data_IF_028370070058
#
_entry.id   IF_028370070058
#
_cell.length_a   1.000
_cell.length_b   1.000
_cell.length_c   1.000
_cell.angle_alpha   90.00
_cell.angle_beta   90.00
_cell.angle_gamma   90.00
#
_symmetry.space_group_name_H-M   'P 1'
#
loop_
_entity.id
_entity.type
_entity.pdbx_description
1 polymer ?
#
# COMPACT_ATOMS: atom_id res chain seq x y z
N UNK A 1 -12.31 17.89 -5.25
CA UNK A 1 -13.38 18.70 -6.17
C UNK A 1 -13.98 18.14 -7.43
N UNK A 2 -15.46 18.01 -7.22
CA UNK A 2 -16.58 17.38 -7.97
C UNK A 2 -16.82 18.35 -9.04
N UNK A 3 -16.74 17.14 -10.30
CA UNK A 3 -17.01 15.48 -10.65
C UNK A 3 -15.43 15.33 -10.40
N UNK A 4 -14.83 14.01 -10.16
CA UNK A 4 -13.20 13.83 -10.53
C UNK A 4 -12.84 13.88 -11.66
N UNK A 5 -11.23 15.00 -11.49
CA UNK A 5 -11.10 15.16 -12.89
C UNK A 5 -10.25 14.37 -13.13
N UNK A 6 -9.56 13.73 -14.10
CA UNK A 6 -8.32 12.66 -14.83
C UNK A 6 -7.48 13.91 -14.96
N UNK A 7 -6.39 13.29 -15.17
CA UNK A 7 -5.32 14.24 -15.55
C UNK A 7 -4.44 13.39 -16.65
N UNK A 8 -4.96 12.32 -17.01
CA UNK A 8 -4.56 12.23 -18.72
C UNK A 8 -4.55 13.18 -19.62
N UNK A 9 -3.42 13.12 -20.64
CA UNK A 9 -3.49 13.77 -21.81
C UNK A 9 -4.95 13.59 -22.79
N UNK A 10 -5.48 14.74 -22.74
CA UNK A 10 -6.61 15.19 -23.55
C UNK A 10 -6.73 14.79 -25.17
N UNK A 11 -5.50 15.14 -25.45
CA UNK A 11 -4.73 15.05 -27.34
C UNK A 11 -4.68 13.36 -27.31
N UNK A 12 -4.35 12.64 -26.17
CA UNK A 12 -3.77 11.36 -26.27
C UNK A 12 -5.33 10.22 -26.41
N UNK A 13 -6.09 11.34 -24.96
CA UNK A 13 -7.03 9.72 -24.82
C UNK A 13 -8.37 10.29 -24.39
N UNK A 14 -8.91 11.66 -25.10
CA UNK A 14 -9.76 12.14 -25.56
C UNK A 14 -10.27 12.63 -24.37
N UNK A 15 -11.91 12.58 -24.48
CA UNK A 15 -12.57 13.64 -23.39
C UNK A 15 -12.67 12.17 -21.99
N UNK A 16 -12.00 12.60 -20.93
CA UNK A 16 -11.84 11.50 -19.67
C UNK A 16 -12.59 12.18 -18.34
N UNK A 17 -13.66 12.90 -18.53
CA UNK A 17 -14.45 13.46 -17.69
C UNK A 17 -15.59 12.63 -17.13
N UNK A 18 -15.31 12.42 -15.70
CA UNK A 18 -15.97 11.84 -14.72
C UNK A 18 -17.67 11.84 -14.91
N UNK A 19 -18.65 10.75 -15.67
CA UNK A 19 -19.83 10.56 -16.32
C UNK A 19 -19.95 10.72 -14.68
N UNK A 20 -19.96 10.70 -13.29
CA UNK A 20 -20.87 10.70 -11.97
C UNK A 20 -21.61 11.81 -11.85
N UNK A 21 -22.97 11.97 -11.78
CA UNK A 21 -23.91 13.40 -11.82
C UNK A 21 -23.92 13.79 -10.18
N UNK A 22 -24.25 14.67 -9.90
CA UNK A 22 -24.81 15.32 -8.71
C UNK A 22 -26.04 14.54 -8.43
N UNK A 23 -26.89 15.01 -9.22
CA UNK A 23 -28.03 14.27 -9.15
C UNK A 23 -28.26 12.47 -8.69
N UNK A 24 -27.36 11.87 -9.03
CA UNK A 24 -26.92 10.44 -8.79
C UNK A 24 -26.23 10.60 -6.81
N UNK A 25 -25.56 11.43 -6.18
CA UNK A 25 -25.01 11.58 -4.97
C UNK A 25 -25.83 12.15 -4.25
N UNK A 26 -26.66 13.45 -5.17
CA UNK A 26 -26.81 14.59 -3.60
C UNK A 26 -28.36 14.30 -2.89
N UNK A 27 -28.89 12.96 -3.12
CA UNK A 27 -30.03 12.39 -2.10
C UNK A 27 -29.07 11.79 -0.79
N UNK A 28 -27.66 12.01 -1.05
CA UNK A 28 -27.11 11.34 0.09
C UNK A 28 -25.68 12.12 0.52
N UNK A 29 -25.40 13.26 0.08
CA UNK A 29 -24.13 13.86 0.65
C UNK A 29 -24.26 15.52 0.22
N UNK A 30 -23.72 16.28 1.14
CA UNK A 30 -23.75 17.60 1.11
C UNK A 30 -21.86 18.01 1.02
N UNK A 31 -20.89 16.65 1.65
CA UNK A 31 -19.64 16.61 1.53
C UNK A 31 -19.32 15.35 1.03
N UNK A 32 -18.65 15.05 -0.17
CA UNK A 32 -17.86 13.61 -0.39
C UNK A 32 -16.87 14.43 -0.06
N UNK A 33 -16.29 13.82 0.77
CA UNK A 33 -14.68 13.74 1.19
C UNK A 33 -13.70 13.25 1.02
N UNK A 34 -14.27 11.91 0.47
CA UNK A 34 -13.13 10.61 -0.16
C UNK A 34 -13.37 9.75 -1.31
N UNK A 35 -12.37 9.68 -1.57
CA UNK A 35 -12.62 8.86 -3.35
C UNK A 35 -10.89 7.59 -2.95
N UNK A 36 -11.58 6.20 -3.76
CA UNK A 36 -10.68 5.39 -4.69
C UNK A 36 -10.57 5.85 -6.07
N UNK A 37 -9.48 6.03 -6.56
CA UNK A 37 -9.50 6.33 -8.20
C UNK A 37 -8.45 5.87 -8.68
N UNK A 38 -8.60 4.31 -9.45
CA UNK A 38 -7.96 3.73 -10.21
C UNK A 38 -8.03 4.20 -11.81
N UNK A 39 -8.71 5.23 -12.32
CA UNK A 39 -9.08 5.68 -13.66
C UNK A 39 -7.69 5.65 -14.60
N UNK A 40 -7.08 6.73 -14.16
CA UNK A 40 -5.75 7.48 -14.67
C UNK A 40 -4.54 6.54 -14.90
N UNK A 41 -4.50 5.65 -13.57
CA UNK A 41 -3.29 4.31 -14.23
C UNK A 41 -3.84 3.51 -14.68
N UNK A 42 -4.85 3.68 -14.71
CA UNK A 42 -5.51 1.86 -15.65
C UNK A 42 -5.65 2.14 -16.99
N UNK A 43 -6.51 3.45 -17.29
CA UNK A 43 -6.81 3.51 -18.59
C UNK A 43 -6.18 3.66 -19.47
N UNK A 44 -4.65 3.84 -19.58
CA UNK A 44 -3.40 3.37 -20.63
C UNK A 44 -3.53 2.20 -20.56
N UNK A 45 -3.45 1.29 -20.09
CA UNK A 45 -3.59 -0.22 -20.09
C UNK A 45 -4.52 -0.87 -20.39
N UNK A 46 -6.03 -0.12 -20.26
CA UNK A 46 -6.89 -1.05 -19.92
C UNK A 46 -7.41 -1.89 -21.74
N UNK A 47 -6.61 -1.19 -22.88
CA UNK A 47 -6.87 -1.62 -24.28
C UNK A 47 -6.16 -2.63 -24.21
N UNK A 48 -5.00 -2.84 -24.02
CA UNK A 48 -3.72 -3.91 -24.49
C UNK A 48 -4.44 -4.95 -23.41
N UNK A 49 -4.68 -4.28 -21.86
CA UNK A 49 -5.43 -5.78 -21.47
C UNK A 49 -6.27 -6.46 -21.48
N UNK A 50 -7.54 -5.62 -22.21
CA UNK A 50 -8.89 -6.47 -22.42
C UNK A 50 -8.88 -7.13 -24.16
N UNK A 51 -7.96 -6.69 -24.94
CA UNK A 51 -7.68 -7.51 -26.00
C UNK A 51 -6.76 -8.58 -26.18
N UNK A 52 -5.68 -8.36 -25.15
CA UNK A 52 -4.38 -9.42 -25.68
C UNK A 52 -4.62 -10.25 -24.25
N UNK A 53 -5.15 -10.37 -23.28
CA UNK A 53 -5.29 -11.36 -22.13
C UNK A 53 -7.05 -12.05 -21.55
N UNK A 54 -6.82 -12.60 -21.33
CA UNK A 54 -8.19 -13.26 -20.83
C UNK A 54 -8.79 -12.37 -19.51
N UNK A 55 -8.75 -11.71 -18.84
CA UNK A 55 -8.99 -10.18 -18.06
C UNK A 55 -10.23 -9.42 -19.23
N UNK A 56 -10.78 -9.14 -18.51
CA UNK A 56 -11.74 -7.91 -18.64
C UNK A 56 -12.50 -7.14 -17.32
N UNK A 57 -10.90 -5.93 -17.92
CA UNK A 57 -10.89 -4.65 -16.54
C UNK A 57 -11.73 -3.55 -17.15
N UNK A 58 -12.20 -3.20 -16.08
CA UNK A 58 -12.16 -1.11 -16.25
C UNK A 58 -11.20 -0.12 -15.15
N UNK A 59 -11.51 0.96 -15.64
CA UNK A 59 -10.86 1.68 -15.17
C UNK A 59 -11.94 1.90 -13.94
N UNK A 60 -11.92 1.61 -12.71
CA UNK A 60 -12.60 2.09 -11.73
C UNK A 60 -12.42 3.45 -11.11
N UNK A 61 -14.12 4.03 -10.31
CA UNK A 61 -13.60 5.47 -9.32
C UNK A 61 -14.69 4.68 -8.90
N UNK A 62 -14.23 5.12 -7.07
CA UNK A 62 -15.47 4.94 -6.09
C UNK A 62 -15.27 6.08 -5.66
N UNK A 63 -16.51 6.82 -5.47
CA UNK A 63 -17.02 7.46 -4.31
C UNK A 63 -17.29 7.17 -2.93
N UNK A 64 -17.01 7.90 -1.59
CA UNK A 64 -16.83 7.35 -0.79
C UNK A 64 -17.50 8.53 0.19
N UNK A 65 -18.41 8.31 0.99
CA UNK A 65 -18.92 9.39 1.84
C UNK A 65 -18.85 9.10 3.39
N UNK A 66 -18.01 10.08 3.82
CA UNK A 66 -18.03 9.99 5.68
C UNK A 66 -19.01 10.34 5.77
N UNK A 67 -19.56 9.43 6.81
CA UNK A 67 -20.97 9.59 7.81
C UNK A 67 -20.76 10.32 8.93
N UNK A 68 -21.55 11.19 9.50
CA UNK A 68 -21.64 11.21 10.47
C UNK A 68 -20.95 10.54 11.95
N UNK A 69 -21.51 9.62 11.84
CA UNK A 69 -20.99 8.48 12.89
C UNK A 69 -19.04 8.24 12.66
N UNK A 70 -18.64 8.27 11.74
CA UNK A 70 -17.36 8.46 11.46
C UNK A 70 -16.95 7.49 10.00
N UNK A 71 -18.02 6.39 9.91
CA UNK A 71 -17.83 5.54 9.01
C UNK A 71 -17.95 5.55 7.18
N UNK A 72 -17.30 5.15 6.79
CA UNK A 72 -17.18 5.58 4.86
C UNK A 72 -18.28 4.79 4.41
N UNK A 73 -19.08 5.53 3.36
CA UNK A 73 -20.11 4.35 2.96
C UNK A 73 -20.08 4.89 1.02
N UNK A 74 -19.95 3.85 0.43
CA UNK A 74 -19.69 4.02 -0.87
C UNK A 74 -20.84 4.62 -1.91
N UNK A 75 -20.82 5.27 -2.45
CA UNK A 75 -22.06 6.30 -3.01
C UNK A 75 -22.01 6.08 -4.65
N UNK A 76 -21.00 5.50 -5.09
CA UNK A 76 -21.40 5.52 -6.71
C UNK A 76 -19.81 4.74 -6.89
N UNK A 77 -19.95 3.73 -7.84
CA UNK A 77 -18.88 3.28 -8.27
C UNK A 77 -18.85 3.60 -10.25
N UNK A 78 -17.72 4.32 -10.99
CA UNK A 78 -17.64 4.79 -12.12
C UNK A 78 -17.25 3.20 -12.79
N UNK A 79 -17.26 2.64 -13.78
CA UNK A 79 -16.79 1.77 -14.78
C UNK A 79 -16.30 2.69 -16.07
N UNK A 80 -15.27 2.76 -16.43
CA UNK A 80 -14.68 3.48 -17.62
C UNK A 80 -14.21 2.08 -18.44
N UNK A 81 -14.47 2.31 -19.82
CA UNK A 81 -13.34 1.43 -20.55
C UNK A 81 -12.56 2.67 -22.23
N UNK A 82 -11.82 2.09 -22.59
CA UNK A 82 -11.54 3.33 -23.30
C UNK A 82 -12.30 2.99 -24.67
N UNK A 83 -12.75 4.22 -25.31
CA UNK A 83 -13.99 4.58 -26.43
C UNK A 83 -13.72 3.11 -27.16
N UNK A 84 -14.92 2.55 -27.75
CA UNK A 84 -14.27 1.14 -28.82
C UNK A 84 -13.53 1.72 -29.72
N UNK A 85 -13.46 3.03 -30.63
CA UNK A 85 -13.17 3.43 -31.99
C UNK A 85 -11.58 3.82 -31.76
N UNK A 86 -11.30 3.89 -30.78
CA UNK A 86 -9.88 4.38 -30.46
C UNK A 86 -9.77 5.36 -28.75
N UNK A 87 -8.54 5.44 -28.30
CA UNK A 87 -8.08 5.67 -27.03
C UNK A 87 -8.22 7.53 -27.47
N UNK A 88 -8.08 8.15 -28.20
CA UNK A 88 -8.28 9.40 -28.44
C UNK A 88 -9.71 10.06 -28.39
N UNK A 89 -10.56 8.76 -28.40
CA UNK A 89 -12.32 9.34 -28.79
C UNK A 89 -12.55 9.48 -26.94
N UNK A 90 -11.88 9.27 -25.95
CA UNK A 90 -12.56 9.45 -24.45
C UNK A 90 -12.63 8.15 -24.02
N UNK A 91 -13.21 8.26 -22.56
CA UNK A 91 -13.86 7.00 -21.89
C UNK A 91 -15.32 6.40 -22.21
N UNK A 92 -15.75 5.66 -22.36
CA UNK A 92 -16.63 4.83 -22.48
C UNK A 92 -17.25 4.69 -20.85
N UNK A 93 -18.22 5.27 -19.91
CA UNK A 93 -17.95 4.83 -18.45
C UNK A 93 -19.90 5.11 -18.54
N UNK A 94 -19.74 3.85 -17.55
CA UNK A 94 -21.36 3.35 -17.15
C UNK A 94 -21.49 3.55 -14.93
N UNK A 95 -21.77 4.37 -14.61
CA UNK A 95 -21.93 4.64 -13.51
C UNK A 95 -22.67 4.15 -12.63
N UNK A 96 -22.60 3.00 -11.68
CA UNK A 96 -23.14 2.22 -11.12
C UNK A 96 -23.43 3.28 -9.41
N UNK A 97 -24.90 2.74 -8.20
CA UNK A 97 -25.32 3.36 -7.44
C UNK A 97 -25.36 2.19 -6.33
N UNK A 98 -25.33 1.95 -5.06
CA UNK A 98 -26.25 1.02 -4.42
C UNK A 98 -27.70 0.94 -4.63
N UNK A 99 -27.66 -0.44 -4.36
CA UNK A 99 -29.23 -0.57 -4.52
C UNK A 99 -29.25 -2.26 -3.77
N UNK A 100 -30.09 -2.17 -2.68
CA UNK A 100 -30.30 -3.52 -1.89
C UNK A 100 -31.32 -4.49 -2.37
N UNK A 101 -32.22 -4.16 -3.95
CA UNK A 101 -33.09 -4.98 -4.14
C UNK A 101 -32.79 -5.23 -5.78
N UNK A 102 -33.99 -6.51 -6.19
CA UNK A 102 -33.48 -6.88 -7.76
C UNK A 102 -32.28 -6.86 -8.45
N UNK A 103 -32.32 -7.13 -9.47
CA UNK A 103 -31.24 -7.30 -10.28
C UNK A 103 -30.10 -6.53 -9.89
N UNK A 104 -30.45 -5.24 -9.92
CA UNK A 104 -29.52 -3.93 -9.66
C UNK A 104 -29.16 -4.16 -8.06
N UNK A 105 -28.98 -5.22 -7.26
CA UNK A 105 -28.34 -5.35 -6.27
C UNK A 105 -27.40 -6.73 -6.51
N UNK A 106 -27.75 -7.04 -7.59
CA UNK A 106 -26.65 -7.93 -8.04
C UNK A 106 -25.43 -7.47 -9.28
N UNK A 107 -26.20 -6.23 -9.92
CA UNK A 107 -25.20 -5.38 -10.41
C UNK A 107 -24.34 -4.76 -9.45
N UNK A 108 -24.84 -3.93 -8.77
CA UNK A 108 -23.84 -3.19 -7.48
C UNK A 108 -23.18 -4.06 -7.28
N UNK A 109 -23.02 -5.45 -7.03
CA UNK A 109 -22.08 -6.67 -6.25
C UNK A 109 -21.46 -6.80 -7.23
N UNK A 110 -21.26 -6.57 -8.52
CA UNK A 110 -20.38 -6.97 -9.53
C UNK A 110 -19.22 -5.53 -9.86
N UNK A 111 -20.10 -4.33 -9.33
CA UNK A 111 -19.71 -3.31 -9.85
C UNK A 111 -18.34 -3.25 -8.57
N UNK A 112 -18.65 -3.48 -7.44
CA UNK A 112 -17.90 -3.53 -6.44
C UNK A 112 -16.62 -4.68 -6.45
N UNK A 113 -17.45 -5.41 -7.40
CA UNK A 113 -15.69 -6.82 -7.84
C UNK A 113 -15.26 -6.14 -8.60
N UNK A 114 -15.35 -5.12 -9.77
CA UNK A 114 -14.67 -4.70 -10.60
C UNK A 114 -13.72 -3.43 -9.92
N UNK A 115 -14.65 -2.59 -8.91
CA UNK A 115 -13.67 -2.03 -8.44
C UNK A 115 -12.50 -2.49 -7.69
N UNK A 116 -12.67 -3.81 -7.13
CA UNK A 116 -11.73 -4.60 -6.25
C UNK A 116 -10.58 -5.05 -7.07
N UNK A 117 -11.34 -5.64 -8.03
CA UNK A 117 -9.95 -6.28 -9.00
C UNK A 117 -8.96 -5.56 -9.02
N UNK A 118 -9.65 -3.85 -9.60
CA UNK A 118 -8.43 -2.73 -9.86
C UNK A 118 -7.82 -2.85 -8.55
N UNK A 119 -8.18 -2.44 -7.35
CA UNK A 119 -7.80 -2.67 -6.20
C UNK A 119 -6.41 -3.60 -5.53
N UNK A 120 -7.50 -4.89 -6.41
CA UNK A 120 -6.13 -6.08 -5.77
C UNK A 120 -5.07 -6.24 -6.71
N UNK A 121 -5.22 -5.44 -8.04
CA UNK A 121 -4.06 -5.65 -8.28
C UNK A 121 -2.96 -4.24 -8.79
N UNK A 122 -3.08 -3.54 -7.79
CA UNK A 122 -2.73 -1.84 -7.64
C UNK A 122 -1.99 -2.44 -6.18
N UNK A 123 -2.97 -2.86 -5.22
CA UNK A 123 -2.07 -3.27 -4.14
C UNK A 123 -1.12 -4.06 -4.25
N UNK A 124 -1.18 -5.59 -4.81
CA UNK A 124 0.29 -6.35 -5.09
C UNK A 124 1.36 -5.93 -5.90
N UNK A 125 0.98 -5.23 -6.62
CA UNK A 125 1.75 -4.30 -8.02
C UNK A 125 2.72 -3.40 -7.36
N UNK A 126 2.23 -2.22 -6.88
CA UNK A 126 2.31 -1.20 -6.78
C UNK A 126 2.72 -1.04 -5.45
N UNK A 127 1.60 -0.74 -4.03
CA UNK A 127 1.75 -0.51 -2.91
C UNK A 127 2.69 -2.00 -2.22
N UNK A 128 2.46 -3.04 -2.66
CA UNK A 128 3.29 -3.96 -2.10
C UNK A 128 4.53 -4.18 -2.51
N UNK A 129 4.42 -5.05 -3.56
CA UNK A 129 5.72 -4.89 -5.18
C UNK A 129 6.76 -3.59 -4.59
N UNK A 130 6.57 -3.11 -5.52
CA UNK A 130 7.16 -1.76 -6.31
C UNK A 130 7.58 -0.62 -4.65
N UNK A 131 6.20 -0.98 -4.20
CA UNK A 131 6.39 0.73 -3.03
C UNK A 131 7.36 0.00 -1.62
N UNK A 132 7.80 -1.69 -1.47
CA UNK A 132 8.25 -2.24 -0.16
C UNK A 132 9.66 -2.91 -0.92
N UNK A 133 9.27 -4.23 -1.32
CA UNK A 133 10.47 -5.24 -2.17
C UNK A 133 11.28 -4.45 -3.23
N UNK A 134 10.87 -3.78 -4.34
CA UNK A 134 11.60 -3.13 -5.21
C UNK A 134 12.39 -2.22 -5.07
N UNK A 135 11.64 -1.47 -4.49
CA UNK A 135 12.35 0.12 -3.84
C UNK A 135 13.42 -0.27 -2.85
N UNK A 136 13.70 -1.43 -1.81
CA UNK A 136 14.01 -1.23 -0.41
C UNK A 136 15.11 -2.14 -0.95
N UNK A 137 15.38 -3.27 -2.20
CA UNK A 137 16.16 -3.57 -2.50
C UNK A 137 17.64 -2.60 -2.95
N UNK A 138 17.50 -2.12 -3.39
CA UNK A 138 18.80 -1.10 -4.08
C UNK A 138 19.64 -0.40 -2.37
N UNK A 139 18.92 -0.07 -1.84
CA UNK A 139 19.32 0.21 -0.15
C UNK A 139 20.22 -0.43 0.61
N UNK A 140 19.25 -2.26 0.32
CA UNK A 140 20.40 -2.72 1.09
C UNK A 140 21.53 -3.25 -0.03
N UNK A 141 21.80 -3.34 -1.40
CA UNK A 141 23.10 -3.34 -2.14
C UNK A 141 24.13 -2.30 -1.63
N UNK A 142 23.53 -0.61 -1.72
CA UNK A 142 24.92 0.19 -1.27
C UNK A 142 24.96 -0.16 -0.32
N UNK A 143 23.72 0.08 0.97
CA UNK A 143 24.38 -0.17 2.08
C UNK A 143 25.72 -1.27 2.44
N UNK A 144 25.09 -2.40 2.01
CA UNK A 144 26.31 -3.48 2.01
C UNK A 144 27.90 -3.30 1.75
N UNK A 145 27.89 -2.48 0.27
CA UNK A 145 29.26 -1.85 -0.71
C UNK A 145 30.32 -0.96 -0.04
N UNK A 146 28.84 0.09 0.61
CA UNK A 146 29.63 1.98 1.41
C UNK A 146 29.43 1.59 2.42
N UNK A 147 28.77 1.02 3.46
CA UNK A 147 28.91 0.82 4.66
C UNK A 147 29.96 -0.25 5.43
N UNK A 148 30.98 0.02 6.43
CA UNK A 148 31.79 -1.24 6.73
C UNK A 148 30.64 -1.87 7.86
N UNK A 149 30.67 -3.16 8.43
CA UNK A 149 29.43 -3.82 9.61
C UNK A 149 30.03 -3.21 10.75
N UNK A 150 31.19 -2.47 10.86
CA UNK A 150 31.20 -1.08 11.89
C UNK A 150 30.42 0.03 12.06
N UNK A 151 29.81 0.49 10.66
CA UNK A 151 29.55 1.52 10.79
C UNK A 151 28.20 2.00 11.72
N UNK A 152 27.48 3.21 12.33
CA UNK A 152 26.60 2.96 12.56
C UNK A 152 25.21 2.93 12.25
N UNK A 153 25.52 3.60 10.91
CA UNK A 153 24.67 3.36 10.15
C UNK A 153 24.31 2.19 9.62
N UNK A 154 25.33 1.56 9.10
CA UNK A 154 24.63 0.05 9.05
C UNK A 154 24.54 -1.02 9.82
N UNK A 155 24.89 -1.12 11.57
CA UNK A 155 24.16 -1.48 12.47
C UNK A 155 22.73 -1.22 12.47
N UNK A 156 22.29 0.36 12.75
CA UNK A 156 20.62 0.79 12.40
C UNK A 156 19.99 0.19 11.36
N UNK A 157 20.06 0.11 10.15
CA UNK A 157 19.59 -0.33 8.93
C UNK A 157 19.65 -1.87 8.53
N UNK A 158 20.85 -2.76 8.81
CA UNK A 158 20.71 -4.28 8.81
C UNK A 158 19.83 -4.92 8.96
N UNK A 159 19.41 -4.63 10.42
CA UNK A 159 17.81 -5.64 11.10
C UNK A 159 16.88 -5.48 9.78
N UNK A 160 16.87 -4.11 9.67
CA UNK A 160 15.78 -3.90 8.57
C UNK A 160 15.99 -4.44 7.41
N UNK A 161 17.26 -5.42 6.54
CA UNK A 161 17.30 -5.73 5.58
C UNK A 161 17.11 -7.40 5.28
N UNK A 162 16.98 -7.88 6.61
CA UNK A 162 16.91 -9.39 6.98
C UNK A 162 15.63 -10.04 5.57
N UNK A 163 16.82 -11.03 4.97
CA UNK A 163 15.40 -11.74 3.69
C UNK A 163 15.25 -11.12 2.76
N UNK A 164 15.19 -9.83 2.61
CA UNK A 164 14.52 -8.55 1.50
C UNK A 164 15.39 -9.34 -0.05
N UNK A 165 16.65 -9.70 -0.03
CA UNK A 165 17.12 -9.72 -1.41
C UNK A 165 16.57 -11.32 -1.33
N UNK A 166 17.06 -11.84 -0.44
CA UNK A 166 16.32 -13.91 -0.99
C UNK A 166 14.68 -13.61 -1.55
N UNK A 167 14.12 -12.94 -0.89
CA UNK A 167 12.35 -12.84 -0.92
C UNK A 167 12.75 -12.47 -2.32
N UNK A 168 12.90 -11.20 -3.17
CA UNK A 168 13.15 -10.23 -4.43
C UNK A 168 13.64 -11.34 -5.36
N UNK A 169 14.77 -12.44 -4.79
CA UNK A 169 15.23 -13.40 -6.07
C UNK A 169 13.80 -14.33 -6.41
N UNK A 170 13.73 -15.32 -5.16
CA UNK A 170 12.46 -15.80 -5.33
C UNK A 170 11.68 -15.12 -6.08
N UNK A 171 11.07 -14.26 -5.69
CA UNK A 171 9.70 -13.30 -6.37
C UNK A 171 10.25 -13.05 -8.14
N UNK A 172 11.23 -12.86 -8.29
CA UNK A 172 11.84 -12.88 -10.22
C UNK A 172 11.66 -14.24 -10.55
N UNK A 173 11.98 -15.08 -9.89
CA UNK A 173 11.81 -16.61 -10.77
C UNK A 173 10.76 -17.04 -10.73
N UNK A 174 9.70 -17.04 -9.56
CA UNK A 174 8.65 -17.36 -9.64
C UNK A 174 7.22 -17.16 -9.53
N UNK A 175 7.00 -15.69 -9.18
CA UNK A 175 5.93 -14.34 -9.20
C UNK A 175 6.01 -13.72 -10.39
N UNK A 176 6.90 -12.91 -10.23
CA UNK A 176 6.49 -11.64 -11.44
C UNK A 176 7.44 -11.78 -12.40
N UNK A 177 7.89 -13.32 -12.99
CA UNK A 177 8.71 -13.70 -13.78
C UNK A 177 7.51 -13.84 -15.09
N UNK A 178 7.58 -13.51 -16.65
CA UNK A 178 6.71 -14.28 -17.40
C UNK A 178 6.35 -15.19 -17.23
N UNK A 179 4.83 -15.73 -17.20
CA UNK A 179 4.25 -17.26 -16.76
C UNK A 179 4.20 -17.42 -15.19
N UNK A 180 4.75 -16.38 -14.57
CA UNK A 180 4.96 -16.74 -13.03
C UNK A 180 3.50 -16.65 -12.53
N UNK A 181 3.31 -16.73 -10.69
CA UNK A 181 2.38 -16.57 -10.49
C UNK A 181 1.55 -15.24 -10.60
N UNK A 182 2.30 -13.82 -10.58
CA UNK A 182 1.37 -13.03 -10.95
C UNK A 182 0.27 -12.93 -12.04
N UNK A 183 1.25 -13.60 -13.15
CA UNK A 183 0.65 -12.92 -14.06
C UNK A 183 -0.45 -13.75 -14.68
N UNK A 184 -0.62 -15.16 -13.83
CA UNK A 184 -1.51 -16.29 -13.77
C UNK A 184 -2.73 -15.75 -12.88
N UNK A 185 -2.60 -14.65 -11.63
CA UNK A 185 -3.52 -14.22 -10.76
C UNK A 185 -4.25 -13.47 -10.62
N UNK A 186 -3.49 -11.93 -11.05
CA UNK A 186 -3.51 -10.71 -10.78
C UNK A 186 -4.49 -10.33 -12.22
N UNK A 187 -4.87 -9.27 -12.51
CA UNK A 187 -5.59 -8.59 -13.67
C UNK A 187 -4.81 -7.76 -15.13
N UNK A 188 -3.77 -7.45 -14.28
CA UNK A 188 -3.00 -7.10 -15.40
C UNK A 188 -2.06 -8.22 -16.50
N UNK A 189 -2.38 -9.35 -15.72
CA UNK A 189 -1.03 -10.69 -16.56
C UNK A 189 0.32 -9.83 -16.74
N UNK A 190 0.48 -10.20 -18.03
CA UNK A 190 1.71 -9.70 -18.74
C UNK A 190 2.38 -8.50 -18.98
N UNK A 191 0.93 -7.61 -18.49
CA UNK A 191 1.54 -5.93 -18.40
C UNK A 191 1.72 -6.04 -16.98
N UNK A 192 1.74 -6.48 -15.63
CA UNK A 192 1.95 -6.08 -14.29
C UNK A 192 3.52 -5.35 -13.86
N UNK A 193 4.76 -6.12 -14.49
CA UNK A 193 6.12 -5.53 -14.55
C UNK A 193 6.05 -4.06 -15.24
N UNK A 194 5.86 -3.95 -16.73
CA UNK A 194 5.57 -2.67 -17.34
C UNK A 194 4.85 -1.47 -16.54
N UNK A 195 3.76 -1.47 -16.33
CA UNK A 195 2.96 -0.74 -14.96
C UNK A 195 3.25 -0.86 -13.65
N UNK A 196 4.16 -1.00 -13.56
CA UNK A 196 4.53 -1.04 -12.12
C UNK A 196 5.89 -0.65 -12.18
N UNK A 197 6.84 -0.19 -13.37
CA UNK A 197 7.89 0.76 -13.77
C UNK A 197 7.21 2.18 -13.86
N UNK A 198 5.89 2.20 -15.06
CA UNK A 198 5.35 3.55 -14.93
C UNK A 198 4.91 4.26 -13.59
N UNK A 199 4.38 3.11 -12.59
CA UNK A 199 3.86 3.84 -11.31
C UNK A 199 5.56 4.56 -10.64
N UNK A 200 6.38 3.90 -10.64
CA UNK A 200 7.70 4.08 -10.39
C UNK A 200 8.10 5.60 -10.82
N UNK A 201 7.63 5.91 -12.25
CA UNK A 201 7.88 7.59 -12.47
C UNK A 201 7.28 8.30 -11.41
N UNK A 202 6.66 7.95 -10.38
CA UNK A 202 5.67 9.06 -9.91
C UNK A 202 5.89 9.02 -8.21
N UNK A 203 6.84 7.65 -7.91
CA UNK A 203 7.23 7.72 -6.82
C UNK A 203 8.48 8.64 -6.22
N UNK A 204 8.53 8.64 -4.89
CA UNK A 204 9.39 9.96 -4.46
C UNK A 204 9.72 9.06 -3.09
N UNK A 205 10.82 9.29 -2.67
CA UNK A 205 11.50 9.01 -1.38
C UNK A 205 10.47 9.67 0.14
N UNK A 206 10.55 11.13 -0.38
CA UNK A 206 10.26 11.77 0.85
C UNK A 206 8.77 11.87 1.39
N UNK A 207 8.04 11.09 0.09
CA UNK A 207 6.36 11.08 -0.05
C UNK A 207 6.09 9.17 0.49
N UNK A 208 7.49 8.86 1.20
CA UNK A 208 7.23 7.18 1.47
C UNK A 208 6.78 7.44 3.13
N UNK A 209 7.00 8.56 3.60
CA UNK A 209 7.01 8.47 4.96
C UNK A 209 5.12 8.70 5.29
N UNK A 210 4.91 8.30 6.53
CA UNK A 210 3.94 7.64 6.75
C UNK A 210 2.99 9.20 6.72
N UNK A 211 3.58 10.38 7.67
CA UNK A 211 3.14 11.60 7.51
C UNK A 211 2.63 12.48 6.23
N UNK A 212 3.87 12.50 5.61
CA UNK A 212 3.41 12.73 4.09
C UNK A 212 3.01 12.39 3.25
N UNK A 213 2.81 11.10 3.28
CA UNK A 213 1.83 10.51 2.12
C UNK A 213 0.06 10.57 2.81
N UNK A 214 0.07 10.73 4.44
CA UNK A 214 -1.16 10.86 4.75
C UNK A 214 -2.55 12.61 4.40
N UNK A 215 -0.28 13.18 4.12
CA UNK A 215 -0.82 14.78 3.78
C UNK A 215 -0.80 14.70 1.97
N UNK A 216 -0.36 13.92 1.40
CA UNK A 216 -0.49 14.36 0.40
C UNK A 216 -1.75 13.52 -1.04
N UNK A 217 -2.17 12.22 0.19
CA UNK A 217 -3.40 11.66 -0.26
C UNK A 217 -5.11 13.16 0.34
N UNK A 218 -4.76 13.73 1.12
CA UNK A 218 -5.64 14.36 1.62
C UNK A 218 -6.18 13.97 2.80
N UNK A 219 -5.50 12.68 3.57
CA UNK A 219 -6.36 12.28 4.53
C UNK A 219 -5.55 13.11 6.23
N UNK A 220 -4.52 14.07 6.10
CA UNK A 220 -4.65 14.50 7.33
C UNK A 220 -4.11 15.94 7.06
N UNK A 221 -4.29 16.89 7.90
CA UNK A 221 -3.73 18.00 7.69
C UNK A 221 -2.63 18.97 8.67
N UNK A 222 -1.55 19.46 8.89
CA UNK A 222 -0.78 19.66 9.53
C UNK A 222 -1.75 20.39 10.63
N UNK A 223 -1.56 19.99 11.98
CA UNK A 223 -2.17 21.09 13.41
C UNK A 223 -0.99 20.48 14.05
N UNK A 224 -0.49 21.72 14.47
CA UNK A 224 0.24 22.12 15.47
C UNK A 224 -0.53 21.36 17.34
N UNK A 225 -1.50 21.86 17.05
CA UNK A 225 -2.75 21.51 18.70
C UNK A 225 -2.84 19.86 18.80
N UNK A 226 -2.63 18.71 17.57
CA UNK A 226 -2.58 17.94 17.72
C UNK A 226 -1.90 17.32 18.69
N UNK A 227 -2.05 15.62 18.89
CA UNK A 227 -0.57 15.20 19.92
C UNK A 227 0.40 14.52 19.26
N UNK A 228 0.11 15.00 17.63
CA UNK A 228 1.16 14.01 16.74
C UNK A 228 1.29 15.11 15.29
N UNK A 229 0.94 16.50 15.55
CA UNK A 229 0.96 17.10 14.68
C UNK A 229 -0.07 17.34 13.47
N UNK A 230 -0.69 16.63 13.36
CA UNK A 230 -1.46 16.27 12.20
C UNK A 230 -2.98 16.10 12.68
N UNK A 231 -3.89 16.71 11.62
CA UNK A 231 -5.40 16.66 12.04
C UNK A 231 -5.88 15.62 11.06
N UNK A 232 -6.28 14.58 11.24
CA UNK A 232 -7.15 13.44 10.52
C UNK A 232 -8.24 13.91 9.96
N UNK A 233 -8.66 13.58 8.63
CA UNK A 233 -9.51 13.50 8.17
C UNK A 233 -10.33 12.70 8.39
N UNK A 234 -10.32 11.85 8.37
CA UNK A 234 -11.34 10.73 9.69
C UNK A 234 -10.36 10.25 10.72
N UNK A 235 -11.56 10.80 11.68
CA UNK A 235 -10.48 10.63 12.94
C UNK A 235 -10.58 8.80 13.17
N UNK A 236 -10.87 8.26 13.63
CA UNK A 236 -10.76 6.90 13.45
C UNK A 236 -10.56 5.88 11.95
N UNK A 237 -9.16 6.43 11.47
CA UNK A 237 -8.66 5.38 10.34
C UNK A 237 -7.32 4.38 10.89
N UNK A 238 -7.72 3.25 11.73
CA UNK A 238 -7.22 2.62 11.98
C UNK A 238 -5.53 2.45 11.52
N UNK A 239 -5.66 2.64 10.25
CA UNK A 239 -4.33 2.47 9.61
C UNK A 239 -3.24 3.32 9.96
N UNK A 240 -3.98 4.49 9.47
CA UNK A 240 -3.33 5.74 9.71
C UNK A 240 -3.31 6.21 11.13
N UNK A 241 -4.21 5.94 12.45
CA UNK A 241 -3.84 5.85 13.18
C UNK A 241 -2.82 5.21 14.39
N UNK A 242 -3.04 4.19 13.88
CA UNK A 242 -2.01 3.29 14.51
C UNK A 242 -0.73 3.23 14.18
N UNK A 243 -0.54 3.26 12.25
CA UNK A 243 1.06 3.63 11.94
C UNK A 243 1.16 5.15 12.36
N UNK A 244 0.34 5.81 12.87
CA UNK A 244 1.57 7.25 12.74
C UNK A 244 2.28 6.66 14.43
N UNK A 245 1.50 6.53 15.42
CA UNK A 245 1.87 6.02 16.58
C UNK A 245 3.62 5.18 16.39
N UNK A 246 2.89 4.00 15.77
CA UNK A 246 4.58 3.33 15.17
C UNK A 246 5.83 4.12 14.41
N UNK A 247 5.08 5.25 13.93
CA UNK A 247 6.10 5.76 12.72
C UNK A 247 6.77 7.11 13.44
N UNK A 248 6.16 7.42 14.90
CA UNK A 248 6.26 8.42 15.81
C UNK A 248 8.06 7.89 16.73
N UNK A 249 7.26 6.15 16.97
CA UNK A 249 8.40 5.33 18.22
C UNK A 249 9.45 5.21 17.12
N UNK A 250 9.36 4.95 15.78
CA UNK A 250 10.90 4.67 14.72
C UNK A 250 11.47 6.09 14.79
N UNK A 251 10.62 7.19 14.26
CA UNK A 251 11.33 8.59 13.94
C UNK A 251 12.22 9.05 15.67
N UNK A 252 11.67 8.52 16.81
CA UNK A 252 12.50 8.69 18.09
C UNK A 252 13.74 7.88 18.30
N UNK A 253 13.27 6.70 18.12
CA UNK A 253 14.69 5.69 18.37
C UNK A 253 15.85 6.14 17.43
N UNK A 254 15.33 6.43 15.52
CA UNK A 254 16.48 6.94 14.54
C UNK A 254 17.19 7.91 14.99
N UNK A 255 16.36 9.47 15.85
CA UNK A 255 16.84 10.71 16.04
C UNK A 255 17.44 10.13 17.48
N UNK A 256 17.38 9.33 18.39
CA UNK A 256 18.31 9.50 19.77
C UNK A 256 19.57 8.64 19.30
N UNK A 257 19.10 7.65 18.31
CA UNK A 257 20.63 7.03 17.83
C UNK A 257 21.43 7.96 17.15
N UNK A 258 20.72 8.40 15.84
CA UNK A 258 21.73 8.98 15.14
C UNK A 258 22.56 10.64 15.72
N UNK A 259 21.44 11.37 17.02
CA UNK A 259 22.25 12.16 17.69
C UNK A 259 23.52 11.71 18.38
N UNK A 260 23.18 10.77 18.54
CA UNK A 260 24.50 10.16 19.50
C UNK A 260 26.35 10.05 18.49
N UNK A 261 25.79 9.24 17.53
CA UNK A 261 26.87 9.34 16.48
C UNK A 261 27.24 10.74 15.57
N UNK A 262 26.05 11.24 14.82
CA UNK A 262 26.32 12.84 14.67
C UNK A 262 25.78 13.60 15.46
N UNK A 263 26.59 14.24 16.78
CA UNK A 263 25.96 15.28 17.35
C UNK A 263 26.18 16.83 16.73
N UNK A 264 26.64 16.96 15.51
CA UNK A 264 26.68 18.11 14.32
C UNK A 264 26.56 17.63 12.95
N UNK A 265 26.27 18.87 11.99
CA UNK A 265 26.33 18.15 10.18
C UNK A 265 26.90 18.15 10.01
N UNK A 266 28.39 18.39 11.06
CA UNK A 266 29.62 18.35 9.92
C UNK A 266 30.06 17.16 10.22
N UNK A 267 29.83 16.40 11.21
CA UNK A 267 30.14 14.92 11.12
C UNK A 267 29.78 14.11 10.20
N UNK A 268 28.17 14.76 9.61
CA UNK A 268 27.42 13.54 8.80
C UNK A 268 27.84 14.21 7.15
N UNK A 269 28.56 15.20 6.86
CA UNK A 269 28.82 15.82 5.88
C UNK A 269 30.39 15.04 5.67
N UNK A 270 30.89 14.81 6.83
CA UNK A 270 32.71 14.43 7.22
C UNK A 270 32.27 12.99 6.63
N UNK A 271 31.54 12.05 6.57
CA UNK A 271 31.12 10.58 6.74
C UNK A 271 31.73 10.38 5.60
N UNK A 272 32.47 10.05 4.75
CA UNK A 272 32.68 9.45 3.50
C UNK A 272 32.00 7.95 3.14
N UNK A 273 31.67 7.18 4.51
CA UNK A 273 31.52 6.09 3.78
C UNK A 273 29.52 6.56 3.55
N UNK A 274 29.08 6.98 4.56
CA UNK A 274 27.99 7.45 4.44
C UNK A 274 27.37 7.81 3.50
N UNK A 275 28.38 9.34 2.93
CA UNK A 275 28.23 10.13 1.31
C UNK A 275 28.11 9.31 0.24
N UNK A 276 28.85 8.12 0.20
CA UNK A 276 29.54 7.24 -0.73
C UNK A 276 28.18 6.40 -0.55
N UNK A 277 27.25 5.93 0.05
CA UNK A 277 26.27 5.17 0.38
C UNK A 277 25.34 5.61 -0.46
N UNK A 278 25.02 7.22 0.35
CA UNK A 278 23.92 8.05 -0.51
C UNK A 278 24.07 8.57 -1.55
N UNK A 279 24.97 8.27 -2.52
CA UNK A 279 25.50 8.84 -3.71
C UNK A 279 25.09 7.26 -4.37
N UNK A 280 25.46 6.23 -3.84
CA UNK A 280 24.69 5.51 -4.84
C UNK A 280 23.66 4.73 -4.88
N UNK A 281 23.20 4.95 -3.40
CA UNK A 281 21.49 4.39 -3.66
C UNK A 281 20.62 5.73 -4.52
N UNK A 282 20.91 6.98 -4.52
CA UNK A 282 20.38 7.50 -5.88
C UNK A 282 21.00 7.41 -7.11
N UNK A 283 22.53 7.56 -7.32
CA UNK A 283 23.24 7.50 -8.40
C UNK A 283 23.28 6.19 -9.24
N UNK A 284 22.88 4.66 -8.32
CA UNK A 284 23.05 3.44 -9.17
C UNK A 284 21.70 3.03 -9.02
N UNK A 285 21.49 2.84 -7.37
CA UNK A 285 20.32 2.23 -7.31
C UNK A 285 19.14 2.30 -7.46
N UNK A 286 18.61 4.01 -7.86
CA UNK A 286 18.28 4.54 -8.32
C UNK A 286 17.91 5.51 -9.45
N UNK A 287 19.08 5.04 -10.33
CA UNK A 287 19.27 5.88 -11.39
C UNK A 287 18.17 6.81 -12.41
N UNK A 288 17.27 5.68 -12.60
CA UNK A 288 16.36 6.63 -13.25
C UNK A 288 15.72 7.55 -12.55
N UNK A 289 15.91 8.09 -11.43
CA UNK A 289 15.53 9.27 -10.45
C UNK A 289 16.28 10.06 -10.10
N UNK A 290 17.25 9.95 -10.38
CA UNK A 290 19.16 10.27 -9.46
C UNK A 290 19.08 12.06 -9.94
N UNK A 291 18.53 12.47 -10.61
CA UNK A 291 18.40 13.59 -10.92
C UNK A 291 17.35 14.65 -10.19
N UNK A 292 15.97 14.38 -9.81
CA UNK A 292 15.06 14.48 -8.91
C UNK A 292 15.53 15.52 -7.97
N UNK A 293 14.39 16.65 -7.79
CA UNK A 293 14.99 17.43 -6.58
C UNK A 293 15.10 17.36 -5.40
N UNK A 294 13.83 16.67 -4.98
CA UNK A 294 12.95 15.69 -3.62
C UNK A 294 13.88 14.95 -3.03
N UNK A 295 15.44 14.51 -3.46
CA UNK A 295 16.43 13.69 -3.33
C UNK A 295 16.67 14.33 -1.66
N UNK A 296 16.98 13.93 -0.46
CA UNK A 296 17.73 14.64 0.61
C UNK A 296 19.03 14.61 0.15
N UNK A 297 20.00 15.75 0.74
CA UNK A 297 21.08 16.12 0.45
C UNK A 297 22.43 14.68 1.01
N UNK A 298 21.80 14.77 2.32
CA UNK A 298 22.38 14.14 3.26
C UNK A 298 23.49 14.99 3.88
N UNK A 299 23.26 15.94 4.27
CA UNK A 299 24.58 16.96 4.41
C UNK A 299 24.24 17.27 6.42
N UNK A 300 22.80 17.08 6.98
CA UNK A 300 22.56 17.39 7.85
C UNK A 300 21.67 16.33 8.80
N UNK A 301 22.02 16.33 10.11
CA UNK A 301 21.63 15.06 10.80
C UNK A 301 20.31 15.08 10.86
N UNK A 302 19.23 16.02 10.43
CA UNK A 302 17.84 15.88 9.70
C UNK A 302 17.98 14.96 8.21
N UNK A 303 18.70 15.63 7.84
CA UNK A 303 18.59 14.71 6.07
C UNK A 303 18.74 13.23 6.24
N UNK A 304 19.71 12.74 7.32
CA UNK A 304 20.16 11.30 7.81
C UNK A 304 18.85 10.80 8.43
N UNK A 305 18.35 11.44 9.40
CA UNK A 305 16.97 10.90 10.81
C UNK A 305 16.04 10.43 9.75
N UNK A 306 15.57 11.71 9.11
CA UNK A 306 14.17 11.49 8.51
C UNK A 306 14.43 9.88 7.41
N UNK A 307 15.70 9.94 6.59
CA UNK A 307 15.99 9.02 5.09
C UNK A 307 15.86 7.93 6.02
N UNK A 308 16.34 7.94 7.49
CA UNK A 308 16.38 6.18 8.07
C UNK A 308 14.92 6.21 8.54
N UNK A 309 14.39 6.94 9.08
CA UNK A 309 12.91 6.42 9.45
C UNK A 309 12.08 6.40 8.24
N UNK A 310 12.10 6.74 7.32
CA UNK A 310 11.51 6.16 6.05
C UNK A 310 11.76 5.09 5.16
N UNK A 311 13.07 4.99 5.80
CA UNK A 311 13.99 3.69 5.09
C UNK A 311 13.44 2.20 6.16
N UNK A 312 13.74 2.41 7.59
CA UNK A 312 12.77 1.49 8.69
C UNK A 312 10.91 1.52 8.71
N UNK A 313 10.42 2.34 8.69
CA UNK A 313 9.06 2.31 8.04
C UNK A 313 8.46 1.91 7.40
N UNK A 314 9.06 1.80 6.03
CA UNK A 314 9.17 1.26 4.64
C UNK A 314 9.27 -0.55 4.79
N UNK A 315 10.73 -0.84 5.04
CA UNK A 315 11.35 -2.22 5.57
C UNK A 315 10.25 -2.66 6.62
N UNK A 316 9.85 -2.05 7.54
CA UNK A 316 8.86 -2.57 8.41
C UNK A 316 7.24 -2.14 8.49
N UNK A 317 6.73 -1.70 9.02
CA UNK A 317 5.43 -1.02 9.08
C UNK A 317 4.69 -1.00 8.21
N UNK A 318 5.17 -0.45 7.04
CA UNK A 318 4.33 -0.18 5.46
C UNK A 318 4.27 -1.62 5.24
N UNK A 319 4.79 -2.55 4.81
CA UNK A 319 4.98 -3.51 4.73
C UNK A 319 4.34 -4.34 4.98
N UNK A 320 4.34 -4.97 6.54
CA UNK A 320 3.25 -5.54 7.62
C UNK A 320 2.11 -5.57 7.42
N UNK A 321 1.65 -3.67 7.41
CA UNK A 321 0.39 -3.57 7.11
C UNK A 321 -0.24 -3.80 5.31
N UNK A 322 0.47 -4.12 4.42
CA UNK A 322 0.66 -4.70 3.16
C UNK A 322 -0.16 -6.10 3.11
N UNK A 323 1.18 -6.39 3.43
CA UNK A 323 1.86 -7.99 3.57
C UNK A 323 0.77 -9.09 4.62
N UNK A 324 0.58 -8.58 5.76
CA UNK A 324 -0.03 -9.69 6.47
C UNK A 324 -1.14 -9.81 7.34
N UNK A 325 -2.24 -9.26 5.53
CA UNK A 325 -3.39 -9.26 5.85
C UNK A 325 -3.77 -9.96 4.85
N UNK A 326 -3.06 -9.86 3.86
CA UNK A 326 -3.87 -10.57 2.45
C UNK A 326 -4.21 -12.14 2.96
N UNK A 327 -3.95 -12.86 3.71
CA UNK A 327 -5.01 -13.77 4.17
C UNK A 327 -6.10 -14.15 4.51
N UNK A 328 -5.56 -13.13 5.40
CA UNK A 328 -7.34 -12.39 6.37
C UNK A 328 -8.04 -12.01 5.38
N UNK A 329 -8.09 -10.91 4.34
CA UNK A 329 -9.03 -10.19 3.74
C UNK A 329 -9.32 -10.84 2.20
N UNK A 330 -8.32 -11.37 1.64
CA UNK A 330 -7.99 -11.97 0.22
C UNK A 330 -8.35 -13.22 -0.03
N UNK A 331 -8.15 -14.34 1.07
CA UNK A 331 -8.56 -15.54 1.39
C UNK A 331 -9.55 -16.26 0.55
N UNK A 332 -10.77 -15.21 0.88
CA UNK A 332 -11.88 -15.60 0.65
C UNK A 332 -12.21 -14.56 -1.04
N UNK A 333 -11.88 -14.91 -1.62
CA UNK A 333 -12.09 -14.74 -3.18
C UNK A 333 -12.95 -13.61 -3.46
N UNK A 334 -14.18 -13.87 -3.26
CA UNK A 334 -15.35 -13.33 -4.12
C UNK A 334 -15.55 -12.25 -3.06
N UNK A 335 -14.37 -11.79 -1.86
CA UNK A 335 -14.32 -10.59 -0.99
C UNK A 335 -13.40 -9.85 -1.81
N UNK A 336 -12.14 -9.75 -2.20
CA UNK A 336 -11.16 -9.58 -3.02
C UNK A 336 -10.64 -10.16 -4.00
N UNK A 337 -11.59 -10.37 -4.87
CA UNK A 337 -10.86 -10.91 -6.41
C UNK A 337 -10.09 -9.82 -7.25
N UNK A 338 -9.35 -11.31 -7.85
CA UNK A 338 -7.55 -10.61 -7.81
C UNK A 338 -8.13 -10.51 -9.52
N UNK A 339 -9.03 -10.94 -10.39
CA UNK A 339 -9.29 -11.13 -11.80
C UNK A 339 -10.69 -11.08 -12.31
N UNK A 340 -10.95 -10.56 -13.15
CA UNK A 340 -12.48 -10.45 -14.05
C UNK A 340 -12.13 -10.73 -15.41
N UNK A 341 -13.16 -11.77 -15.59
CA UNK A 341 -12.70 -12.46 -17.11
C UNK A 341 -14.13 -12.39 -18.15
N UNK A 342 -15.28 -11.59 -17.49
CA UNK A 342 -15.82 -10.80 -18.53
C UNK A 342 -16.39 -9.67 -18.06
N UNK A 343 -16.74 -8.79 -18.96
CA UNK A 343 -17.31 -7.39 -18.91
C UNK A 343 -18.69 -7.73 -18.02
N UNK A 344 -19.29 -6.09 -17.44
CA UNK A 344 -20.76 -6.46 -16.99
C UNK A 344 -21.37 -6.61 -17.99
N UNK A 345 -22.37 -7.94 -17.37
CA UNK A 345 -23.51 -8.25 -17.96
C UNK A 345 -24.63 -7.49 -18.32
N UNK A 346 -24.93 -7.22 -19.67
CA UNK A 346 -26.01 -6.07 -20.15
C UNK A 346 -27.46 -6.62 -18.88
N UNK A 347 -27.98 -5.20 -18.73
CA UNK A 347 -29.53 -5.30 -17.95
C UNK A 347 -30.39 -5.70 -18.24
N UNK A 348 -30.98 -6.87 -17.26
CA UNK A 348 -31.51 -7.66 -18.07
C UNK A 348 -31.29 -8.77 -18.75
N UNK A 349 -30.10 -9.26 -18.69
CA UNK A 349 -29.78 -10.95 -19.23
C UNK A 349 -30.42 -11.74 -17.97
N UNK A 350 -30.77 -12.85 -18.86
CA UNK A 350 -31.48 -13.68 -18.05
C UNK A 350 -30.49 -14.51 -16.85
N UNK A 351 -29.31 -14.46 -16.82
CA UNK A 351 -28.18 -14.91 -16.05
C UNK A 351 -28.21 -14.12 -14.69
N UNK A 352 -28.45 -12.87 -14.90
CA UNK A 352 -28.26 -11.97 -13.94
C UNK A 352 -29.59 -12.01 -12.83
N UNK A 353 -30.63 -12.42 -13.31
CA UNK A 353 -31.63 -12.30 -13.10
C UNK A 353 -32.21 -13.86 -12.25
N UNK A 354 -31.48 -14.83 -12.78
CA UNK A 354 -32.10 -15.86 -12.88
C UNK A 354 -31.11 -17.00 -11.52
N UNK A 355 -29.96 -16.53 -11.76
CA UNK A 355 -28.83 -16.81 -11.08
C UNK A 355 -27.36 -16.06 -11.10
N UNK A 356 -27.75 -14.94 -10.06
CA UNK A 356 -26.45 -13.79 -9.56
C UNK A 356 -25.72 -14.44 -8.89
N UNK A 357 -25.67 -15.12 -8.34
CA UNK A 357 -24.23 -15.86 -7.93
C UNK A 357 -23.34 -16.51 -8.72
N UNK A 358 -24.19 -17.29 -9.49
CA UNK A 358 -23.24 -18.31 -10.89
C UNK A 358 -22.98 -17.08 -11.74
N UNK A 359 -23.52 -15.82 -11.65
CA UNK A 359 -23.15 -14.61 -12.53
C UNK A 359 -21.96 -13.43 -12.04
N UNK A 360 -22.00 -13.89 -10.74
CA UNK A 360 -20.49 -13.35 -9.89
C UNK A 360 -19.27 -13.95 -9.68
N UNK A 361 -19.51 -15.35 -9.94
CA UNK A 361 -18.76 -16.58 -9.68
C UNK A 361 -17.84 -16.45 -11.38
N UNK A 362 -19.25 -16.64 -12.42
CA UNK A 362 -18.42 -16.79 -13.56
C UNK A 362 -17.36 -15.42 -13.74
N UNK A 363 -17.96 -14.10 -13.12
CA UNK A 363 -17.10 -13.14 -13.50
C UNK A 363 -15.63 -12.88 -12.65
N UNK A 364 -15.58 -13.25 -11.58
CA UNK A 364 -14.48 -13.24 -11.19
C UNK A 364 -13.58 -14.35 -10.78
N UNK A 365 -12.27 -14.67 -10.52
CA UNK A 365 -11.26 -15.73 -11.01
C UNK A 365 -12.10 -17.18 -10.78
N UNK A 366 -11.48 -17.70 -11.82
CA UNK A 366 -11.67 -19.40 -11.99
C UNK A 366 -11.15 -20.20 -10.71
N UNK A 367 -11.87 -21.12 -10.62
CA UNK A 367 -11.54 -21.79 -8.86
C UNK A 367 -10.10 -22.03 -9.10
N UNK A 368 -9.16 -22.90 -10.29
CA UNK A 368 -7.88 -22.96 -10.62
C UNK A 368 -7.22 -21.61 -10.45
N UNK A 369 -7.25 -20.63 -10.35
CA UNK A 369 -6.77 -19.34 -10.34
C UNK A 369 -6.68 -18.94 -8.86
N UNK A 370 -8.32 -19.28 -8.23
CA UNK A 370 -8.32 -19.03 -6.80
C UNK A 370 -7.21 -19.91 -5.83
N UNK A 371 -7.34 -21.00 -6.32
CA UNK A 371 -6.33 -22.13 -5.73
C UNK A 371 -5.23 -21.57 -5.60
N UNK A 372 -4.42 -21.25 -6.90
CA UNK A 372 -3.31 -20.54 -6.76
C UNK A 372 -2.82 -19.16 -6.08
N UNK A 373 -3.90 -18.55 -6.15
CA UNK A 373 -3.85 -17.15 -5.45
C UNK A 373 -3.89 -17.28 -4.47
N UNK A 374 -4.50 -17.89 -3.32
CA UNK A 374 -4.76 -17.83 -2.17
C UNK A 374 -3.54 -18.86 -1.43
N UNK A 375 -3.16 -20.00 -1.99
CA UNK A 375 -2.06 -20.68 -1.73
C UNK A 375 -0.98 -19.94 -1.17
N UNK A 376 -0.55 -18.58 -2.52
CA UNK A 376 0.57 -18.19 -2.24
C UNK A 376 -0.31 -16.64 -0.89
N UNK A 377 -0.89 -16.64 -1.35
CA UNK A 377 -0.91 -15.49 0.05
C UNK A 377 -1.43 -16.26 1.33
N UNK A 378 -1.59 -17.54 1.17
CA UNK A 378 -1.10 -18.12 2.24
C UNK A 378 0.40 -18.05 3.12
N UNK A 379 0.92 -18.60 2.46
CA UNK A 379 2.67 -18.51 2.16
C UNK A 379 3.08 -16.93 2.42
N UNK A 380 2.71 -15.82 1.91
CA UNK A 380 3.19 -14.28 2.13
C UNK A 380 2.79 -13.87 3.28
N UNK A 381 1.98 -14.62 3.56
CA UNK A 381 0.85 -13.96 5.36
C UNK A 381 1.09 -14.60 6.41
N UNK A 382 2.32 -15.79 6.05
CA UNK A 382 2.35 -16.33 7.32
C UNK A 382 3.92 -16.09 7.91
N UNK A 383 4.22 -15.89 9.48
CA UNK A 383 5.25 -15.31 10.09
C UNK A 383 6.34 -17.14 9.88
N UNK A 384 7.39 -16.79 9.92
CA UNK A 384 8.48 -17.34 10.22
C UNK A 384 8.46 -17.84 11.77
N UNK A 385 9.13 -19.27 11.97
CA UNK A 385 9.41 -19.04 14.01
C UNK A 385 10.32 -18.28 14.68
N UNK A 386 11.42 -18.01 13.34
CA UNK A 386 12.80 -17.14 13.48
C UNK A 386 12.63 -16.10 13.35
N UNK A 387 11.03 -15.04 12.93
CA UNK A 387 11.31 -14.28 12.78
C UNK A 387 11.37 -13.18 13.65
N UNK A 388 12.11 -11.92 13.24
CA UNK A 388 12.13 -10.63 13.94
C UNK A 388 12.25 -9.56 14.05
N UNK A 389 11.00 -9.22 15.06
CA UNK A 389 10.05 -8.38 14.74
C UNK A 389 10.66 -6.83 15.24
N UNK A 390 9.91 -6.15 15.16
CA UNK A 390 10.45 -4.00 15.22
C UNK A 390 10.32 -4.10 16.47
N UNK A 391 11.46 -3.57 17.03
CA UNK A 391 11.63 -3.59 18.41
C UNK A 391 12.79 -4.79 18.90
N UNK A 392 13.20 -5.76 18.25
CA UNK A 392 14.22 -6.69 18.60
C UNK A 392 14.88 -6.77 17.47
N UNK A 393 16.79 -7.67 18.00
CA UNK A 393 17.46 -7.79 16.95
C UNK A 393 17.85 -9.26 17.51
N UNK A 394 18.72 -9.86 16.58
CA UNK A 394 19.04 -11.42 16.44
C UNK A 394 20.24 -11.57 17.29
N UNK A 395 20.91 -10.32 17.88
CA UNK A 395 21.53 -10.47 19.06
C UNK A 395 21.91 -9.60 20.03
N UNK A 396 21.69 -9.84 21.20
CA UNK A 396 21.83 -8.72 22.33
C UNK A 396 23.03 -7.69 22.34
N UNK A 397 24.30 -8.22 21.86
CA UNK A 397 25.21 -7.68 21.56
C UNK A 397 25.96 -7.28 20.37
N UNK A 398 24.95 -6.77 19.74
CA UNK A 398 25.10 -5.81 18.26
C UNK A 398 26.27 -4.71 18.79
N UNK A 399 26.07 -4.11 19.60
CA UNK A 399 26.81 -3.40 20.13
C UNK A 399 27.46 -3.25 21.26
N UNK A 400 28.48 -2.72 21.99
CA UNK A 400 29.12 -2.09 22.63
C UNK A 400 28.63 -0.67 23.66
N UNK A 401 28.16 0.24 22.86
CA UNK A 401 27.83 1.46 22.52
C UNK A 401 26.68 1.53 23.99
N UNK A 402 26.86 2.15 25.02
CA UNK A 402 25.67 2.16 26.55
C UNK A 402 24.33 3.21 25.53
N UNK A 403 24.25 4.18 25.03
CA UNK A 403 23.17 5.12 24.95
C UNK A 403 22.57 4.84 23.59
N UNK A 404 23.22 3.72 22.52
CA UNK A 404 22.12 3.05 21.83
C UNK A 404 21.57 2.00 22.19
N UNK A 405 22.18 1.07 23.15
CA UNK A 405 21.69 0.36 23.75
C UNK A 405 20.12 0.44 24.43
N UNK A 406 20.61 1.93 25.25
CA UNK A 406 19.52 2.08 26.37
C UNK A 406 18.44 2.84 25.77
N UNK A 407 18.73 3.42 24.31
CA UNK A 407 17.74 3.81 23.39
C UNK A 407 16.77 2.85 22.30
N UNK A 408 18.03 1.60 22.07
CA UNK A 408 16.82 0.30 21.75
C UNK A 408 15.57 0.17 22.77
N UNK A 409 15.90 -0.07 23.92
CA UNK A 409 15.40 -0.68 25.01
C UNK A 409 14.15 0.15 25.16
N UNK A 410 14.46 1.77 24.90
CA UNK A 410 12.71 2.50 25.17
C UNK A 410 12.48 2.38 24.11
N UNK A 411 12.76 2.03 22.99
CA UNK A 411 11.75 2.02 21.69
C UNK A 411 11.28 0.65 21.49
N UNK A 412 11.80 -0.37 22.13
CA UNK A 412 10.77 -1.94 22.17
C UNK A 412 9.68 -1.65 23.37
N UNK A 413 10.16 -0.50 24.59
CA UNK A 413 9.06 -0.37 25.49
C UNK A 413 8.10 0.26 24.97
N UNK A 414 8.06 1.15 24.11
CA UNK A 414 7.55 2.70 23.74
C UNK A 414 6.24 1.67 22.67
N UNK A 415 6.82 0.33 22.00
CA UNK A 415 6.50 -0.58 21.13
C UNK A 415 5.31 -0.99 21.94
N UNK A 416 5.58 -1.47 23.00
CA UNK A 416 4.67 -2.62 23.59
C UNK A 416 3.45 -1.47 24.12
N UNK A 417 3.99 -0.58 24.52
CA UNK A 417 2.75 0.32 24.96
C UNK A 417 1.91 0.79 24.15
N UNK A 418 2.40 0.86 22.93
CA UNK A 418 1.43 1.26 21.38
C UNK A 418 0.88 -0.12 21.47
N UNK A 419 1.40 -1.29 21.05
CA UNK A 419 0.40 -2.29 21.70
C UNK A 419 -0.73 -2.22 22.13
N UNK A 420 -0.72 -1.98 23.59
CA UNK A 420 -1.70 -1.87 24.58
C UNK A 420 -2.89 -1.00 24.34
N UNK A 421 -2.43 0.60 23.71
CA UNK A 421 -3.12 1.23 22.90
C UNK A 421 -3.67 0.46 21.75
N UNK A 422 -3.05 0.13 21.00
CA UNK A 422 -3.99 -0.68 19.82
C UNK A 422 -4.91 -1.48 20.35
N UNK A 423 -4.80 -2.10 21.26
CA UNK A 423 -5.44 -3.08 21.86
C UNK A 423 -6.98 -2.75 22.46
N UNK A 424 -6.84 -1.53 23.00
CA UNK A 424 -7.53 -0.35 23.93
C UNK A 424 -8.43 0.13 22.16
N UNK A 425 -8.02 -0.02 21.51
CA UNK A 425 -8.85 0.99 20.57
C UNK A 425 -9.58 0.02 19.58
N UNK A 426 -9.25 -1.17 20.04
CA UNK A 426 -10.01 -2.34 19.27
C UNK A 426 -11.12 -2.80 19.98
N UNK A 427 -10.89 -2.76 21.20
CA UNK A 427 -12.48 -2.83 22.32
C UNK A 427 -13.26 -1.85 22.54
N UNK A 428 -13.11 -0.33 22.38
CA UNK A 428 -13.92 0.63 21.87
C UNK A 428 -14.62 0.68 21.40
N UNK A 429 -16.11 0.56 21.62
CA UNK A 429 -17.22 0.63 20.70
C UNK A 429 -17.32 2.22 20.28
N UNK A 430 -16.81 2.83 20.59
CA UNK A 430 -17.14 4.64 19.76
C UNK A 430 -16.14 4.63 18.44
N UNK A 431 -14.97 3.49 18.22
CA UNK A 431 -14.13 3.43 17.05
C UNK A 431 -14.91 2.86 16.71
N UNK A 432 -15.56 2.83 15.38
CA UNK A 432 -16.18 1.84 14.78
C UNK A 432 -15.32 1.13 13.61
N UNK A 433 -14.31 1.93 12.88
CA UNK A 433 -13.92 1.40 11.60
C UNK A 433 -12.64 0.46 11.62
N UNK A 434 -12.83 -0.29 13.43
CA UNK A 434 -11.92 -1.03 13.42
C UNK A 434 -12.07 -2.58 13.67
N UNK A 435 -13.49 -2.63 13.71
CA UNK A 435 -13.61 -4.04 13.57
C UNK A 435 -14.60 -4.56 12.25
N UNK A 436 -15.73 -3.37 12.30
CA UNK A 436 -16.67 -3.20 11.28
C UNK A 436 -17.59 -4.66 11.60
N UNK A 437 -18.39 -4.68 10.15
CA UNK A 437 -19.43 -5.82 10.60
C UNK A 437 -18.74 -7.47 10.17
N UNK A 438 -18.24 -7.28 10.02
CA UNK A 438 -16.68 -8.84 9.56
C UNK A 438 -16.74 -9.01 11.29
N UNK A 439 -16.43 -8.36 12.29
CA UNK A 439 -15.99 -8.59 13.19
C UNK A 439 -14.63 -9.06 12.95
N UNK A 440 -13.95 -8.28 12.35
CA UNK A 440 -12.12 -8.85 12.98
C UNK A 440 -11.92 -7.81 13.25
N UNK A 441 -10.87 -7.44 14.31
CA UNK A 441 -10.40 -6.12 14.68
C UNK A 441 -8.93 -6.35 13.95
N UNK A 442 -8.96 -4.59 13.68
CA UNK A 442 -7.35 -3.85 13.03
C UNK A 442 -5.89 -4.66 13.79
N UNK A 443 -5.47 -5.40 13.63
CA UNK A 443 -4.34 -6.11 14.10
C UNK A 443 -2.82 -5.91 13.76
N UNK A 444 -3.25 -5.20 11.89
CA UNK A 444 -2.11 -5.47 11.40
C UNK A 444 -0.72 -4.76 11.75
N UNK A 445 -0.81 -3.89 12.97
CA UNK A 445 -0.09 -2.88 13.12
C UNK A 445 0.44 -3.13 14.85
N UNK A 446 0.06 -3.97 14.93
CA UNK A 446 0.61 -4.83 16.41
C UNK A 446 1.58 -5.34 16.12
N UNK A 447 3.02 -4.67 17.06
CA UNK A 447 4.58 -4.99 16.75
C UNK A 447 4.90 -6.24 16.88
N UNK A 448 3.90 -6.96 17.93
CA UNK A 448 3.96 -8.45 18.22
C UNK A 448 3.18 -9.30 17.47
N UNK A 449 4.01 -10.80 17.47
CA UNK A 449 3.34 -12.04 16.76
C UNK A 449 3.85 -13.28 17.40
N UNK A 450 3.14 -14.06 16.78
CA UNK A 450 3.31 -15.59 16.76
C UNK A 450 4.01 -15.86 15.44
N UNK A 451 4.19 -17.26 15.31
CA UNK A 451 4.46 -18.15 13.93
C UNK A 451 3.06 -18.04 13.48
N UNK A 452 3.15 -18.20 12.10
CA UNK A 452 1.94 -18.75 11.29
C UNK A 452 0.74 -17.16 10.86
N UNK A 453 -0.45 -17.62 10.15
CA UNK A 453 -0.48 -16.42 9.26
C UNK A 453 -1.79 -15.92 10.56
N UNK A 454 -1.19 -15.07 11.05
CA UNK A 454 -1.69 -14.46 12.54
C UNK A 454 -2.72 -13.03 11.85
N UNK A 455 -2.32 -12.21 11.07
CA UNK A 455 -3.10 -10.90 10.37
C UNK A 455 -2.06 -10.09 11.68
N UNK A 456 -1.03 -10.06 12.24
CA UNK A 456 -0.54 -9.31 12.77
C UNK A 456 0.73 -9.62 13.28
N UNK A 457 1.95 -8.65 13.79
CA UNK A 457 3.58 -8.44 14.08
C UNK A 457 4.06 -7.95 12.95
N UNK A 458 5.05 -6.84 13.25
CA UNK A 458 5.71 -5.86 12.20
C UNK A 458 6.82 -6.10 12.69
N UNK A 459 7.67 -7.11 11.65
CA UNK A 459 9.18 -8.17 11.35
C UNK A 459 9.63 -6.41 10.70
N UNK A 460 11.01 -6.58 11.23
CA UNK A 460 11.90 -5.51 10.90
C UNK A 460 12.30 -5.33 9.42
N UNK A 461 12.18 -6.30 8.67
CA UNK A 461 12.37 -6.30 7.02
C UNK A 461 11.21 -6.61 6.19
N UNK A 462 11.46 -6.17 5.03
CA UNK A 462 10.45 -7.28 4.11
C UNK A 462 11.23 -8.64 3.88
N UNK A 463 10.32 -9.62 5.16
CA UNK A 463 10.44 -10.97 5.13
C UNK A 463 9.15 -11.84 4.58
#
# INVERSE_FOLDING_TARGET
EFPPKSKLNPEVYGNQTSTITKDQIERKARRTNSRRDHHDMLMPYLRRINTNTSTKAYGARTLLFLKDDGNLKPLAIELSLPHPDGDQYGAASKVFTPSEHGVESSIWWLAKAYASVNDAGVHQIFSHWLHTHAVMEPIIIAANRQLIVLHPIYKLLHPHFRDTMNINAFGRQILVNAGGVTEKTVFPQKYSMEMSAMVYKDWKLTEHGLPADLIKRGMAVPDPNCKHGLRFMIEDYPFAVDGLEIWLAIEKWVEDYCSFYYPTDDLVQEDSELQAFWKEVRGVGHDDKKDEPWWPKMQTLEDLTKTCTIIIWVASALHAALNFGQYNYAGFMPDRPTISRRFMPEPGSAEVESDPEKAFLRTIPSQKSTLLGIGILEIASRHAADEVYLGQRDTPDWTTDVVPLEAFNKFGKSLEEIEKRITERNNDENVKNRVGPVKIPYTLLYPTSEEGPTGKGIPNSVS
#
